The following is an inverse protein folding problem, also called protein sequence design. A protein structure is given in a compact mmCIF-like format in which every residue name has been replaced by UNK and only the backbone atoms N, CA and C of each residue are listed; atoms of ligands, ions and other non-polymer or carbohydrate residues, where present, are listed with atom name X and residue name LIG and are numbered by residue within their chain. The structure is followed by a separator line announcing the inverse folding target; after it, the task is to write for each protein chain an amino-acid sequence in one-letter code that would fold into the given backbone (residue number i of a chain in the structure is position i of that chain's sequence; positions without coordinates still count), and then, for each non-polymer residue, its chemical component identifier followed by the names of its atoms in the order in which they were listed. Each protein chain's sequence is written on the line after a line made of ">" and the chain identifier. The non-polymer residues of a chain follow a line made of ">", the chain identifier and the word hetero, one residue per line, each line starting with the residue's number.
data_IF_895116561330
#
_entry.id   IF_895116561330
#
_cell.length_a   1.000
_cell.length_b   1.000
_cell.length_c   1.000
_cell.angle_alpha   90.00
_cell.angle_beta   90.00
_cell.angle_gamma   90.00
#
_symmetry.space_group_name_H-M   'P 1'
#
loop_
_entity.id
_entity.type
_entity.pdbx_description
1 polymer ?
#
# COMPACT_ATOMS: atom_id res chain seq x y z
N UNK A 1 32.79 -46.23 12.64
CA UNK A 1 33.35 -45.30 12.71
C UNK A 1 32.43 -44.48 12.32
N UNK A 2 31.25 -44.07 12.91
CA UNK A 2 29.86 -43.45 12.29
C UNK A 2 29.61 -42.76 12.99
N UNK A 3 30.27 -41.66 14.13
CA UNK A 3 29.80 -41.08 14.74
C UNK A 3 29.43 -39.24 14.58
N UNK A 4 29.19 -39.44 12.99
CA UNK A 4 29.16 -37.74 12.91
C UNK A 4 26.86 -37.97 13.45
N UNK A 5 26.77 -37.87 14.28
CA UNK A 5 25.74 -37.86 15.80
C UNK A 5 25.06 -36.90 14.97
N UNK A 6 23.89 -36.57 14.42
CA UNK A 6 22.49 -35.84 14.08
C UNK A 6 22.89 -34.40 15.06
N UNK A 7 23.56 -34.06 14.92
CA UNK A 7 23.69 -32.05 15.55
C UNK A 7 22.10 -31.70 15.07
N UNK A 8 21.13 -31.85 15.52
CA UNK A 8 19.24 -31.32 15.63
C UNK A 8 19.83 -30.25 16.58
N UNK A 9 20.01 -29.17 15.61
CA UNK A 9 20.36 -27.70 16.54
C UNK A 9 19.39 -27.86 17.46
N UNK A 10 19.28 -27.49 18.49
CA UNK A 10 17.71 -27.31 19.34
C UNK A 10 16.90 -26.00 18.63
N UNK A 11 15.88 -26.44 17.60
CA UNK A 11 15.23 -25.47 17.01
C UNK A 11 14.39 -24.59 17.68
N UNK A 12 15.10 -23.43 17.70
CA UNK A 12 14.57 -22.65 18.18
C UNK A 12 13.38 -21.94 17.66
N UNK A 13 12.25 -21.88 18.91
CA UNK A 13 10.64 -21.92 18.08
C UNK A 13 10.73 -20.72 16.97
N UNK A 14 10.00 -20.98 16.16
CA UNK A 14 9.97 -19.76 15.02
C UNK A 14 9.64 -18.54 15.59
N UNK A 15 8.71 -18.42 16.34
CA UNK A 15 8.80 -17.59 17.35
C UNK A 15 9.49 -16.96 17.55
N UNK A 16 10.46 -17.48 18.73
CA UNK A 16 12.06 -16.63 18.87
C UNK A 16 12.61 -16.46 17.48
N UNK A 17 13.39 -16.93 16.31
CA UNK A 17 13.57 -16.11 15.91
C UNK A 17 13.01 -15.28 14.55
N UNK A 18 11.71 -14.79 14.95
CA UNK A 18 11.12 -13.42 14.86
C UNK A 18 11.08 -12.39 15.94
N UNK A 19 11.43 -13.48 16.61
CA UNK A 19 11.42 -11.92 17.95
C UNK A 19 12.81 -11.68 17.92
N UNK A 20 13.96 -12.34 17.69
CA UNK A 20 15.68 -12.53 17.20
C UNK A 20 15.25 -11.40 15.78
N UNK A 21 14.91 -11.68 15.47
CA UNK A 21 15.20 -10.62 13.86
C UNK A 21 14.05 -9.42 14.00
N UNK A 22 13.44 -9.41 14.46
CA UNK A 22 12.65 -7.84 15.43
C UNK A 22 13.58 -7.06 15.85
N UNK A 23 14.38 -8.07 17.23
CA UNK A 23 15.29 -7.37 18.45
C UNK A 23 16.44 -6.80 17.50
N UNK A 24 17.00 -7.42 16.38
CA UNK A 24 18.16 -7.22 15.51
C UNK A 24 17.63 -6.29 14.60
N UNK A 25 16.85 -5.70 14.67
CA UNK A 25 16.37 -4.49 13.10
C UNK A 25 15.57 -3.35 14.45
N UNK A 26 15.51 -3.48 15.28
CA UNK A 26 14.81 -2.55 16.19
C UNK A 26 14.93 -0.92 15.63
N UNK A 27 16.74 -0.77 14.97
CA UNK A 27 16.70 0.99 14.64
C UNK A 27 15.89 1.05 13.71
N UNK A 28 15.23 0.36 12.65
CA UNK A 28 14.01 0.41 12.11
C UNK A 28 12.73 0.83 12.26
N UNK A 29 12.28 0.06 13.81
CA UNK A 29 11.08 0.10 14.10
C UNK A 29 10.99 1.64 15.05
N UNK A 30 12.11 1.63 15.73
CA UNK A 30 12.55 3.05 16.47
C UNK A 30 12.05 4.03 15.02
N UNK A 31 12.66 4.15 13.99
CA UNK A 31 12.43 5.09 13.36
C UNK A 31 10.76 5.13 12.86
N UNK A 32 10.58 4.40 12.55
CA UNK A 32 9.04 4.49 12.00
C UNK A 32 8.62 4.63 12.67
N UNK A 33 8.24 4.39 14.11
CA UNK A 33 7.66 5.04 15.58
C UNK A 33 7.89 6.63 15.37
N UNK A 34 8.87 7.24 15.62
CA UNK A 34 9.47 8.96 15.39
C UNK A 34 8.91 9.50 14.39
N UNK A 35 8.40 8.22 13.31
CA UNK A 35 8.23 9.26 12.24
C UNK A 35 6.60 9.31 12.08
N UNK A 36 5.67 8.21 12.73
CA UNK A 36 4.66 8.37 12.71
C UNK A 36 4.05 9.39 14.01
N UNK A 37 5.64 9.65 15.03
CA UNK A 37 4.73 10.16 16.31
C UNK A 37 5.07 11.96 15.60
N UNK A 38 5.91 12.35 14.74
CA UNK A 38 6.70 13.85 14.72
C UNK A 38 4.93 14.72 13.87
N UNK A 39 4.30 14.37 13.91
CA UNK A 39 2.82 15.23 13.32
C UNK A 39 2.82 14.68 11.68
N UNK A 40 4.19 14.06 10.59
CA UNK A 40 4.29 14.66 9.48
C UNK A 40 3.69 13.87 8.76
N UNK A 41 2.84 12.96 9.32
CA UNK A 41 2.16 11.45 9.07
C UNK A 41 1.01 10.96 9.13
N UNK A 42 0.17 10.82 8.07
CA UNK A 42 -1.14 9.97 8.70
C UNK A 42 -0.85 8.66 9.22
N UNK A 43 -1.26 8.46 10.21
CA UNK A 43 -0.98 7.10 11.13
C UNK A 43 -1.63 5.73 10.43
N UNK A 44 -1.86 5.79 8.60
CA UNK A 44 -2.47 4.72 7.91
C UNK A 44 -1.42 3.31 8.08
N UNK A 45 -0.56 3.16 8.12
CA UNK A 45 0.80 2.21 8.18
C UNK A 45 -0.32 1.63 9.30
N UNK A 46 -0.71 1.94 10.68
CA UNK A 46 -1.51 0.83 11.69
C UNK A 46 -2.53 0.47 11.14
N UNK A 47 -3.21 0.48 9.89
CA UNK A 47 -4.17 -0.15 9.82
C UNK A 47 -3.73 -1.40 9.22
N UNK A 48 -2.26 -1.68 8.31
CA UNK A 48 -1.79 -2.28 7.62
C UNK A 48 -1.40 -3.26 8.81
N UNK A 49 -0.57 -2.70 9.48
CA UNK A 49 -0.03 -3.91 11.01
C UNK A 49 -0.83 -4.76 11.46
N UNK A 50 -1.94 -3.87 11.71
CA UNK A 50 -3.11 -4.66 13.07
C UNK A 50 -3.65 -5.78 11.96
N UNK A 51 -3.93 -5.21 10.23
CA UNK A 51 -4.94 -6.75 9.24
C UNK A 51 -3.27 -7.63 9.25
N UNK A 52 -2.01 -7.36 9.56
CA UNK A 52 -1.36 -8.33 9.17
C UNK A 52 -1.25 -9.21 10.63
N UNK A 53 -1.05 -8.69 12.18
CA UNK A 53 -1.42 -9.10 13.33
C UNK A 53 -2.27 -10.11 13.13
N UNK A 54 -4.06 -9.50 13.00
CA UNK A 54 -4.92 -10.25 12.92
C UNK A 54 -4.98 -11.59 11.36
N UNK A 55 -4.47 -11.28 10.14
CA UNK A 55 -4.36 -12.38 9.62
C UNK A 55 -3.22 -13.20 10.52
N UNK A 56 -1.91 -13.06 10.85
CA UNK A 56 -1.29 -14.42 11.70
C UNK A 56 -1.80 -15.18 12.68
N UNK A 57 -2.87 -14.48 13.20
CA UNK A 57 -3.19 -14.53 14.66
C UNK A 57 -4.59 -15.73 14.13
N UNK A 58 -4.89 -15.42 12.85
CA UNK A 58 -6.02 -16.64 12.31
C UNK A 58 -5.43 -17.48 12.07
N UNK A 59 -4.24 -17.81 11.81
CA UNK A 59 -3.14 -19.20 10.98
C UNK A 59 -2.38 -19.20 11.94
N UNK A 60 -2.28 -18.71 13.14
CA UNK A 60 -1.64 -19.30 14.80
C UNK A 60 -1.35 -20.70 14.98
N UNK A 61 -2.41 -21.22 14.73
CA UNK A 61 -2.71 -22.98 15.14
C UNK A 61 -1.84 -23.87 13.87
N UNK A 62 -1.37 -22.90 12.52
CA UNK A 62 -1.22 -23.48 11.63
C UNK A 62 0.22 -23.06 11.11
N UNK A 63 1.02 -22.57 11.94
CA UNK A 63 2.01 -21.91 11.92
C UNK A 63 3.37 -23.15 11.96
N UNK A 64 4.03 -23.26 10.72
CA UNK A 64 5.22 -24.45 10.60
C UNK A 64 6.18 -24.39 11.80
N UNK A 65 6.71 -25.39 12.26
CA UNK A 65 7.89 -25.20 13.13
C UNK A 65 9.17 -24.61 12.56
N UNK A 66 9.48 -24.84 11.54
CA UNK A 66 10.51 -25.16 10.62
C UNK A 66 10.09 -24.07 9.38
N UNK A 67 10.92 -22.60 9.48
CA UNK A 67 10.75 -22.17 8.74
C UNK A 67 11.14 -22.61 6.89
N UNK A 68 11.17 -22.33 6.06
CA UNK A 68 11.85 -22.59 4.61
C UNK A 68 12.93 -22.21 4.53
N UNK A 69 14.16 -22.76 4.26
CA UNK A 69 15.22 -22.64 3.99
C UNK A 69 15.57 -21.55 3.42
N UNK A 70 15.03 -21.92 2.10
CA UNK A 70 15.18 -20.54 1.63
C UNK A 70 14.31 -19.24 1.70
N UNK A 71 13.41 -19.00 2.91
CA UNK A 71 12.86 -17.82 2.99
C UNK A 71 13.76 -17.50 4.56
N UNK A 72 14.36 -18.64 5.02
CA UNK A 72 15.48 -18.20 6.25
C UNK A 72 16.45 -17.06 5.51
N UNK A 73 17.10 -17.87 4.45
CA UNK A 73 18.23 -17.23 3.69
C UNK A 73 18.36 -16.06 2.96
N UNK A 74 16.79 -15.91 2.43
CA UNK A 74 16.27 -14.42 2.09
C UNK A 74 16.21 -13.62 3.06
N UNK A 75 15.53 -13.65 4.08
CA UNK A 75 15.22 -13.18 5.47
C UNK A 75 16.25 -12.47 6.02
N UNK A 76 17.62 -13.18 6.33
CA UNK A 76 19.23 -13.10 6.68
C UNK A 76 19.34 -11.73 5.85
N UNK A 77 19.63 -12.60 4.36
CA UNK A 77 20.02 -11.46 3.46
C UNK A 77 19.42 -10.14 3.72
N UNK A 78 17.61 -9.91 3.16
CA UNK A 78 17.52 -8.74 3.69
C UNK A 78 17.62 -8.15 4.85
N UNK A 79 18.01 -8.51 6.42
CA UNK A 79 18.51 -8.22 7.45
C UNK A 79 19.91 -7.70 7.87
N UNK A 80 20.58 -7.83 6.76
CA UNK A 80 21.88 -7.94 6.61
C UNK A 80 21.81 -6.38 5.42
N UNK A 81 20.99 -6.42 4.61
CA UNK A 81 20.94 -5.58 4.09
C UNK A 81 20.21 -3.94 4.30
N UNK A 82 19.47 -4.64 5.09
CA UNK A 82 18.23 -3.28 6.06
C UNK A 82 19.42 -2.72 7.08
N UNK A 83 20.49 -3.48 7.47
CA UNK A 83 21.42 -3.16 9.04
C UNK A 83 22.66 -2.54 7.94
N UNK A 84 23.13 -2.76 7.06
CA UNK A 84 24.21 -1.75 6.29
C UNK A 84 23.27 -0.59 5.74
N UNK A 85 22.03 -0.42 5.37
CA UNK A 85 21.58 0.24 4.74
C UNK A 85 20.94 1.34 5.82
N UNK A 86 21.20 1.19 7.13
CA UNK A 86 21.02 2.43 7.80
C UNK A 86 22.62 3.51 7.77
N UNK A 87 23.59 3.13 7.12
CA UNK A 87 24.60 4.09 6.68
C UNK A 87 24.37 4.50 5.42
N UNK A 88 23.80 3.79 4.68
CA UNK A 88 23.84 4.35 3.12
C UNK A 88 22.46 4.87 2.07
N UNK A 89 21.59 4.35 2.52
CA UNK A 89 19.86 4.35 2.55
C UNK A 89 19.51 5.45 2.72
N UNK A 90 18.26 6.26 2.50
CA UNK A 90 17.26 6.95 3.23
C UNK A 90 16.50 5.76 4.54
N UNK A 91 16.50 6.49 5.78
CA UNK A 91 15.64 5.59 6.72
C UNK A 91 14.69 4.83 6.14
N UNK A 92 13.80 5.38 5.21
CA UNK A 92 12.57 4.82 4.59
C UNK A 92 12.89 3.56 3.88
N UNK A 93 13.77 3.32 2.93
CA UNK A 93 13.93 2.50 2.53
C UNK A 93 15.04 1.55 3.14
N UNK A 94 15.59 1.72 4.10
CA UNK A 94 16.38 1.09 4.85
C UNK A 94 15.18 -0.06 5.67
N UNK A 95 14.39 0.92 5.98
CA UNK A 95 13.12 0.20 6.85
C UNK A 95 12.06 -0.57 6.24
N UNK A 96 12.21 -0.44 4.69
CA UNK A 96 11.17 -1.35 3.46
C UNK A 96 12.31 -2.51 3.68
N UNK A 97 13.30 -2.55 3.52
CA UNK A 97 14.16 -3.64 3.78
C UNK A 97 13.91 -4.49 4.94
N UNK A 98 14.20 -4.15 6.27
CA UNK A 98 13.64 -4.57 7.16
C UNK A 98 12.78 -5.19 7.01
N UNK A 99 10.99 -4.60 6.66
CA UNK A 99 9.91 -4.88 6.70
C UNK A 99 10.06 -6.23 5.62
N UNK A 100 10.47 -6.14 4.67
CA UNK A 100 10.56 -7.22 3.86
C UNK A 100 11.35 -8.24 4.27
N UNK A 101 11.99 -8.17 5.45
CA UNK A 101 13.25 -9.21 6.01
C UNK A 101 11.65 -10.22 6.59
N UNK A 102 10.92 -8.75 7.85
CA UNK A 102 10.49 -9.65 8.89
C UNK A 102 8.94 -10.73 7.94
N UNK A 103 8.62 -10.00 6.85
CA UNK A 103 7.74 -10.48 5.67
C UNK A 103 7.93 -11.81 5.26
N UNK A 104 9.32 -12.23 4.77
CA UNK A 104 9.62 -12.91 4.10
C UNK A 104 9.73 -14.33 5.42
N UNK A 105 10.27 -13.80 6.88
CA UNK A 105 10.58 -14.87 7.50
C UNK A 105 9.20 -15.61 7.67
N UNK A 106 8.14 -14.20 8.47
CA UNK A 106 7.17 -14.95 8.04
C UNK A 106 6.05 -15.34 7.34
N UNK A 107 6.39 -15.31 6.28
CA UNK A 107 5.92 -16.22 4.49
C UNK A 107 6.22 -17.57 4.90
N UNK A 108 7.33 -17.33 5.27
CA UNK A 108 8.03 -19.13 5.90
C UNK A 108 7.46 -19.90 6.79
N UNK A 109 7.01 -19.35 7.73
CA UNK A 109 6.14 -19.93 8.79
C UNK A 109 4.53 -20.00 8.58
N UNK A 110 4.43 -19.42 7.61
CA UNK A 110 2.51 -19.57 7.32
C UNK A 110 2.74 -20.69 6.23
N UNK A 111 1.22 -21.06 6.57
CA UNK A 111 0.50 -22.28 5.54
C UNK A 111 1.05 -21.60 3.67
N UNK A 112 1.57 -23.04 3.23
CA UNK A 112 2.31 -22.30 1.44
C UNK A 112 1.34 -22.05 0.54
N UNK A 113 0.34 -22.17 0.90
CA UNK A 113 -1.51 -21.23 0.21
C UNK A 113 -1.24 -20.15 0.35
N UNK A 114 -0.46 -19.47 1.64
CA UNK A 114 -0.66 -17.54 1.56
C UNK A 114 0.09 -17.50 0.79
N UNK A 115 -0.41 -16.23 0.09
CA UNK A 115 0.07 -15.23 -0.84
C UNK A 115 0.80 -14.26 -0.04
N UNK A 116 2.69 -14.96 -0.68
CA UNK A 116 3.73 -13.96 0.13
C UNK A 116 4.02 -12.54 -0.56
N UNK A 117 3.22 -12.24 -2.05
CA UNK A 117 3.37 -11.64 -2.31
C UNK A 117 2.52 -10.28 -1.92
N UNK A 118 1.14 -10.53 -1.78
CA UNK A 118 0.02 -9.89 -0.68
C UNK A 118 1.04 -9.59 0.40
N UNK A 119 1.20 -10.89 1.23
CA UNK A 119 1.66 -10.22 2.24
C UNK A 119 2.83 -9.37 2.79
N UNK A 120 3.61 -9.43 1.53
CA UNK A 120 4.71 -9.09 1.88
C UNK A 120 4.39 -6.89 1.17
N UNK A 121 3.47 -6.99 0.03
CA UNK A 121 3.07 -5.30 0.15
C UNK A 121 2.35 -4.81 1.04
N UNK A 122 1.11 -5.74 1.78
CA UNK A 122 0.47 -5.22 2.91
C UNK A 122 1.80 -5.15 4.65
N UNK A 123 2.64 -5.83 4.16
CA UNK A 123 3.51 -5.42 4.87
C UNK A 123 4.29 -4.06 4.78
N UNK A 124 4.62 -3.69 3.21
CA UNK A 124 5.20 -2.21 3.17
C UNK A 124 4.40 -1.35 3.25
N UNK A 125 3.07 -1.73 3.18
CA UNK A 125 1.70 -0.15 3.38
C UNK A 125 2.39 0.09 5.20
N UNK A 126 3.19 -1.26 6.28
CA UNK A 126 3.09 -0.47 7.23
C UNK A 126 4.13 0.73 7.38
N UNK A 127 4.71 1.03 6.72
CA UNK A 127 5.67 2.28 6.88
C UNK A 127 4.75 3.74 6.34
N UNK A 128 5.61 4.08 7.21
CA UNK A 128 4.86 5.97 7.42
C UNK A 128 5.34 6.42 6.22
N UNK A 129 4.51 6.20 4.82
CA UNK A 129 4.89 6.22 3.69
C UNK A 129 3.87 7.99 3.49
N UNK A 130 3.02 8.26 3.57
CA UNK A 130 1.69 9.05 2.94
C UNK A 130 2.41 10.87 2.46
N UNK A 131 3.24 10.97 3.91
CA UNK A 131 4.03 12.28 3.81
C UNK A 131 5.36 12.40 2.61
N UNK A 132 5.71 10.80 1.96
CA UNK A 132 6.55 10.86 1.24
C UNK A 132 6.31 11.11 -0.04
N UNK A 133 4.97 10.38 -0.14
CA UNK A 133 3.81 10.34 -1.10
C UNK A 133 3.40 11.26 -1.31
N UNK A 134 2.76 11.97 -0.46
CA UNK A 134 2.41 13.48 -0.98
C UNK A 134 3.37 14.34 -1.41
N UNK A 135 4.53 14.37 -0.96
CA UNK A 135 5.80 15.10 -1.08
C UNK A 135 6.27 15.12 -2.66
N UNK A 136 6.63 13.42 -3.17
CA UNK A 136 6.90 12.91 -4.21
C UNK A 136 6.17 12.85 -5.40
N UNK A 137 5.00 12.21 -4.79
CA UNK A 137 3.43 11.87 -5.91
C UNK A 137 2.33 12.98 -5.98
N UNK A 138 2.31 13.87 -5.01
CA UNK A 138 1.70 14.83 -5.16
C UNK A 138 1.26 15.64 -5.74
N UNK A 139 2.79 16.58 -6.52
CA UNK A 139 2.64 16.88 -7.68
C UNK A 139 2.17 15.95 -9.07
N UNK A 140 2.98 15.43 -9.43
CA UNK A 140 2.41 14.29 -10.78
C UNK A 140 0.79 13.79 -10.76
N UNK A 141 0.24 13.35 -9.17
CA UNK A 141 -1.07 12.88 -9.34
C UNK A 141 -1.99 14.44 -9.75
N UNK A 142 -1.70 15.55 -9.19
CA UNK A 142 -1.99 16.28 -8.86
C UNK A 142 -2.43 16.82 -10.73
N UNK A 143 -1.34 16.99 -11.66
CA UNK A 143 -0.91 17.30 -12.75
C UNK A 143 -2.00 16.31 -13.45
N UNK A 144 -1.96 14.91 -13.60
CA UNK A 144 -2.83 13.95 -14.03
C UNK A 144 -3.94 14.14 -13.64
N UNK A 145 -4.30 14.37 -12.66
CA UNK A 145 -6.30 14.78 -12.24
C UNK A 145 -6.30 16.28 -13.47
N UNK A 146 -5.68 17.09 -13.41
CA UNK A 146 -5.72 18.67 -14.06
C UNK A 146 -5.82 18.34 -15.58
N UNK A 147 -5.26 17.61 -16.25
CA UNK A 147 -5.42 17.01 -17.56
C UNK A 147 -6.55 16.11 -18.18
N UNK A 148 -6.71 15.01 -17.05
CA UNK A 148 -7.66 14.44 -17.43
C UNK A 148 -8.79 14.94 -16.92
N UNK A 149 -9.48 15.81 -15.94
CA UNK A 149 -10.26 17.11 -15.51
C UNK A 149 -10.52 17.68 -17.05
N UNK A 150 -9.81 17.85 -17.70
CA UNK A 150 -9.71 18.82 -18.92
C UNK A 150 -10.30 18.03 -19.79
N UNK A 151 -10.00 17.23 -20.24
CA UNK A 151 -10.64 16.32 -21.31
C UNK A 151 -11.77 15.82 -21.16
N UNK A 152 -12.55 15.13 -20.00
CA UNK A 152 -13.58 15.27 -19.04
C UNK A 152 -14.58 16.11 -19.62
N UNK A 153 -14.07 17.48 -18.84
CA UNK A 153 -14.71 18.61 -19.30
C UNK A 153 -15.50 19.01 -20.51
N UNK A 154 -14.16 18.75 -21.47
CA UNK A 154 -13.99 19.47 -22.78
C UNK A 154 -15.16 18.51 -23.86
N UNK A 155 -15.22 17.45 -23.20
CA UNK A 155 -16.12 16.50 -23.81
C UNK A 155 -17.31 16.14 -23.71
N UNK A 156 -17.83 16.89 -22.49
CA UNK A 156 -19.40 17.93 -21.88
C UNK A 156 -19.93 19.02 -22.74
N UNK A 157 -18.33 19.97 -23.05
CA UNK A 157 -18.73 21.47 -24.03
C UNK A 157 -17.93 22.32 -22.62
N UNK A 158 -17.31 22.36 -21.53
CA UNK A 158 -16.77 23.00 -21.19
C UNK A 158 -15.49 23.19 -21.63
N UNK A 159 -14.69 24.32 -21.79
CA UNK A 159 -13.62 24.63 -22.13
C UNK A 159 -12.80 25.01 -20.85
N UNK A 160 -12.52 23.86 -20.19
CA UNK A 160 -11.39 24.11 -19.07
C UNK A 160 -9.94 23.82 -19.60
N UNK A 161 -8.85 24.86 -19.76
CA UNK A 161 -7.81 25.03 -20.27
C UNK A 161 -6.92 24.21 -19.10
N UNK A 162 -6.36 23.15 -18.76
CA UNK A 162 -5.33 22.94 -17.62
C UNK A 162 -3.81 23.40 -17.81
N UNK A 163 -3.13 23.78 -16.99
CA UNK A 163 -2.30 24.59 -16.29
C UNK A 163 -1.20 24.14 -15.21
N UNK A 164 -0.57 23.33 -16.09
CA UNK A 164 0.05 22.29 -14.50
C UNK A 164 -0.86 21.45 -13.70
N UNK A 165 -1.26 22.01 -12.52
CA UNK A 165 -1.92 21.22 -11.51
C UNK A 165 -2.96 21.99 -11.16
N UNK A 166 -3.71 22.98 -12.35
CA UNK A 166 -4.78 23.60 -12.30
C UNK A 166 -5.49 23.91 -13.72
N UNK A 167 -7.02 24.46 -13.46
CA UNK A 167 -7.53 24.33 -14.69
C UNK A 167 -7.85 25.95 -14.76
N UNK A 168 -7.69 26.56 -16.07
CA UNK A 168 -7.72 27.79 -16.46
C UNK A 168 -9.70 27.70 -17.14
N UNK A 169 -10.73 28.65 -16.17
CA UNK A 169 -11.72 28.75 -16.83
C UNK A 169 -12.42 29.92 -16.56
N UNK A 170 -12.88 30.76 -17.66
CA UNK A 170 -13.54 32.11 -17.68
C UNK A 170 -12.59 32.81 -17.13
N UNK A 171 -11.30 33.43 -17.04
CA UNK A 171 -9.91 34.08 -16.74
C UNK A 171 -9.77 33.87 -15.41
N UNK A 172 -10.12 32.55 -14.77
CA UNK A 172 -10.19 32.08 -12.91
C UNK A 172 -9.30 30.71 -13.28
N UNK A 173 -8.41 30.80 -12.29
CA UNK A 173 -7.50 29.14 -11.80
C UNK A 173 -8.00 29.09 -10.54
N UNK A 174 -8.95 27.61 -10.82
CA UNK A 174 -8.94 26.33 -10.12
C UNK A 174 -7.90 25.69 -9.96
N UNK A 175 -7.83 25.20 -8.60
CA UNK A 175 -6.72 24.61 -8.52
C UNK A 175 -6.89 23.31 -7.79
N UNK A 176 -5.99 22.60 -8.35
CA UNK A 176 -6.04 21.05 -7.76
C UNK A 176 -5.54 20.79 -6.63
N UNK A 177 -5.96 21.18 -5.09
CA UNK A 177 -5.35 20.98 -3.77
C UNK A 177 -5.04 19.61 -3.57
N UNK A 178 -4.28 19.77 -2.39
CA UNK A 178 -3.29 18.65 -2.23
C UNK A 178 -4.07 17.96 -1.62
N UNK A 179 -5.14 17.69 -0.86
CA UNK A 179 -6.29 16.87 -0.82
C UNK A 179 -7.03 15.98 -1.79
N UNK A 180 -6.62 16.42 -3.18
CA UNK A 180 -7.25 16.28 -4.36
C UNK A 180 -6.30 15.42 -5.30
N UNK A 181 -5.25 15.21 -4.53
CA UNK A 181 -4.14 14.45 -4.88
C UNK A 181 -4.10 13.08 -5.14
N UNK A 182 -5.33 12.87 -4.07
CA UNK A 182 -5.83 11.34 -4.12
C UNK A 182 -4.69 10.35 -3.33
N UNK A 183 -3.77 10.57 -2.43
CA UNK A 183 -3.14 9.63 -1.73
C UNK A 183 -3.56 8.54 -1.07
N UNK A 184 -4.35 9.36 -0.52
CA UNK A 184 -4.99 8.19 0.63
C UNK A 184 -6.11 7.47 -0.26
N UNK A 185 -6.65 7.89 -0.96
CA UNK A 185 -7.65 7.24 -1.87
C UNK A 185 -6.72 5.86 -2.20
N UNK A 186 -5.71 6.18 -2.63
CA UNK A 186 -4.84 5.38 -3.72
C UNK A 186 -4.25 4.52 -2.37
N UNK A 187 -3.74 4.82 -1.14
CA UNK A 187 -3.50 4.23 -0.51
C UNK A 187 -4.32 2.78 0.32
N UNK A 188 -5.62 3.11 0.69
CA UNK A 188 -6.97 2.69 1.01
C UNK A 188 -7.43 1.33 0.12
N UNK A 189 -7.26 2.00 -1.18
CA UNK A 189 -7.52 1.21 -2.54
C UNK A 189 -6.28 0.15 -2.86
N UNK A 190 -5.38 0.40 -2.49
CA UNK A 190 -4.06 -0.62 -2.81
C UNK A 190 -3.90 -1.41 -1.44
N UNK A 191 -4.18 -0.77 -0.54
CA UNK A 191 -4.49 -1.78 0.79
C UNK A 191 -5.23 -3.02 0.66
N UNK A 192 -6.55 -2.08 0.28
CA UNK A 192 -7.92 -3.32 -0.01
C UNK A 192 -7.48 -4.33 -0.89
N UNK A 193 -6.67 -3.91 -2.03
CA UNK A 193 -6.39 -4.71 -3.09
C UNK A 193 -5.64 -6.11 -2.82
N UNK A 194 -4.65 -5.55 -1.94
CA UNK A 194 -3.84 -6.48 -1.35
C UNK A 194 -4.60 -7.22 -0.54
N UNK A 195 -5.05 -6.43 0.36
CA UNK A 195 -5.82 -7.61 1.32
C UNK A 195 -7.05 -8.35 0.57
N UNK A 196 -7.06 -7.85 -0.31
CA UNK A 196 -8.70 -9.30 -0.39
C UNK A 196 -7.74 -10.12 -1.33
N UNK A 197 -6.48 -10.01 -2.20
CA UNK A 197 -5.46 -10.88 -2.91
C UNK A 197 -5.12 -11.83 -1.81
N UNK A 198 -5.04 -11.01 -0.77
CA UNK A 198 -4.56 -12.27 0.41
C UNK A 198 -5.48 -13.17 0.49
N UNK A 199 -6.55 -12.86 1.00
CA UNK A 199 -8.06 -13.64 1.85
C UNK A 199 -8.26 -14.53 0.64
N UNK A 200 -8.29 -14.00 -0.76
CA UNK A 200 -8.93 -15.04 -1.69
C UNK A 200 -7.47 -15.88 -2.59
N UNK A 201 -6.16 -15.86 -1.61
CA UNK A 201 -5.25 -16.53 -1.91
C UNK A 201 -4.74 -16.39 -3.52
N UNK A 202 -4.39 -15.05 -3.83
CA UNK A 202 -3.94 -15.11 -5.26
C UNK A 202 -2.39 -15.26 -4.86
N UNK A 203 -1.96 -15.71 -6.58
CA UNK A 203 -0.40 -15.99 -7.10
C UNK A 203 -0.15 -14.73 -7.05
N UNK A 204 1.34 -14.42 -7.25
CA UNK A 204 1.97 -13.40 -6.88
C UNK A 204 1.85 -12.46 -8.27
N UNK A 205 1.34 -12.92 -9.67
CA UNK A 205 1.01 -12.10 -10.97
C UNK A 205 -0.10 -12.23 -10.45
N UNK A 206 -1.06 -12.51 -9.82
CA UNK A 206 -2.37 -12.08 -9.72
C UNK A 206 -2.68 -11.27 -8.91
N UNK A 207 -1.49 -10.89 -7.58
CA UNK A 207 -1.78 -9.74 -7.16
C UNK A 207 -1.31 -8.88 -7.52
N UNK A 208 0.12 -9.21 -8.70
CA UNK A 208 0.34 -7.40 -8.65
C UNK A 208 -0.73 -6.97 -10.15
N UNK A 209 -1.42 -8.23 -10.95
CA UNK A 209 -2.67 -7.66 -11.30
C UNK A 209 -3.50 -6.78 -11.05
N UNK A 210 -3.96 -7.23 -9.84
CA UNK A 210 -5.03 -6.63 -8.82
C UNK A 210 -4.42 -5.50 -8.24
N UNK A 211 -3.57 -5.30 -8.17
CA UNK A 211 -2.65 -4.12 -7.46
C UNK A 211 -2.87 -2.52 -8.72
N UNK A 212 -2.28 -3.71 -9.71
CA UNK A 212 -2.34 -2.56 -10.89
C UNK A 212 -3.63 -1.97 -11.37
N UNK A 213 -4.65 -2.93 -11.84
CA UNK A 213 -6.13 -2.50 -11.76
C UNK A 213 -6.44 -1.68 -10.94
N UNK A 214 -6.27 -1.86 -9.64
CA UNK A 214 -6.29 -1.13 -8.25
C UNK A 214 -5.68 0.26 -8.66
N UNK A 215 -4.82 0.47 -8.91
CA UNK A 215 -4.04 1.80 -9.26
C UNK A 215 -4.45 2.42 -10.67
N UNK A 216 -5.25 1.80 -11.69
CA UNK A 216 -5.63 2.00 -12.80
C UNK A 216 -7.34 2.84 -12.75
N UNK A 217 -7.75 1.87 -11.97
CA UNK A 217 -9.31 2.25 -11.32
C UNK A 217 -9.16 3.48 -10.69
N UNK A 218 -8.31 3.92 -9.42
CA UNK A 218 -8.32 4.68 -8.06
C UNK A 218 -8.44 5.76 -8.97
N UNK A 219 -6.94 6.03 -9.91
CA UNK A 219 -6.36 7.21 -10.51
C UNK A 219 -7.51 7.66 -11.56
N UNK A 220 -8.54 7.08 -12.06
CA UNK A 220 -9.45 7.38 -13.25
C UNK A 220 -10.69 7.72 -12.18
N UNK A 221 -11.16 6.85 -11.12
CA UNK A 221 -12.19 7.80 -10.31
C UNK A 221 -11.42 8.80 -9.60
N UNK A 222 -10.35 9.43 -9.34
CA UNK A 222 -9.43 10.49 -8.96
C UNK A 222 -9.58 11.41 -9.61
N UNK A 223 -9.54 11.41 -11.22
CA UNK A 223 -9.61 11.94 -12.24
C UNK A 223 -11.07 12.36 -12.37
N UNK A 224 -12.28 11.93 -12.28
CA UNK A 224 -13.40 12.02 -12.13
C UNK A 224 -13.90 12.53 -10.92
N UNK A 225 -13.67 12.47 -9.93
CA UNK A 225 -13.83 13.05 -8.56
C UNK A 225 -13.45 15.04 -8.67
N UNK A 226 -11.89 15.21 -9.56
CA UNK A 226 -11.90 16.54 -9.94
C UNK A 226 -12.61 16.98 -10.53
N UNK A 227 -12.88 16.39 -11.89
CA UNK A 227 -14.03 16.86 -12.83
C UNK A 227 -15.32 17.53 -12.29
N UNK A 228 -16.09 16.74 -11.55
CA UNK A 228 -16.98 16.87 -10.43
C UNK A 228 -16.88 17.84 -9.38
N UNK A 229 -15.69 18.22 -8.93
CA UNK A 229 -15.70 19.30 -7.76
C UNK A 229 -15.15 20.22 -8.57
N UNK A 230 -14.88 20.57 -9.71
CA UNK A 230 -14.70 21.98 -10.91
C UNK A 230 -15.76 22.91 -10.77
N UNK A 231 -17.27 22.27 -11.01
CA UNK A 231 -18.20 23.01 -10.61
C UNK A 231 -18.50 23.69 -9.79
N UNK A 232 -17.98 23.16 -8.22
CA UNK A 232 -18.09 23.46 -7.21
C UNK A 232 -16.70 24.66 -6.89
N UNK A 233 -15.82 24.46 -7.30
CA UNK A 233 -14.51 25.01 -7.14
C UNK A 233 -14.60 26.51 -8.22
N UNK A 234 -14.97 26.36 -9.21
CA UNK A 234 -15.45 27.58 -10.63
C UNK A 234 -16.42 28.14 -9.96
N UNK A 235 -17.43 28.27 -8.93
CA UNK A 235 -18.57 28.55 -8.34
C UNK A 235 -19.27 28.48 -9.57
N UNK A 236 -19.96 27.80 -9.84
CA UNK A 236 -20.80 27.36 -11.19
C UNK A 236 -21.75 26.88 -10.29
N UNK A 237 -21.90 26.25 -9.53
CA UNK A 237 -22.75 25.60 -8.59
C UNK A 237 -22.02 25.84 -7.04
N UNK A 238 -22.76 26.67 -6.33
CA UNK A 238 -22.98 26.44 -4.44
C UNK A 238 -23.66 25.42 -4.19
N UNK A 239 -22.04 24.48 -3.49
CA UNK A 239 -22.46 23.30 -2.74
C UNK A 239 -21.86 23.31 -1.27
N UNK A 240 -22.48 22.86 -0.12
CA UNK A 240 -21.80 22.44 1.17
C UNK A 240 -20.64 21.64 1.04
N UNK A 241 -19.80 22.74 2.38
CA UNK A 241 -18.30 21.80 2.24
C UNK A 241 -17.81 20.67 2.45
N UNK A 242 -19.02 19.69 2.74
CA UNK A 242 -19.27 18.35 2.82
C UNK A 242 -19.31 17.68 1.62
N UNK A 243 -19.76 18.29 0.45
CA UNK A 243 -20.24 17.57 -0.82
C UNK A 243 -18.30 16.96 -1.16
N UNK A 244 -17.54 17.89 -0.85
CA UNK A 244 -15.61 17.59 -1.06
C UNK A 244 -15.89 15.80 -0.95
N UNK A 245 -16.10 15.76 0.63
CA UNK A 245 -16.23 14.52 1.14
C UNK A 245 -16.76 13.45 0.50
N UNK A 246 -18.33 13.55 0.43
CA UNK A 246 -18.68 12.94 -0.11
C UNK A 246 -18.34 12.54 -2.13
N UNK A 247 -18.41 13.05 -2.11
CA UNK A 247 -17.57 13.19 -3.96
C UNK A 247 -16.84 11.89 -3.93
N UNK A 248 -15.61 12.39 -2.81
CA UNK A 248 -14.57 11.48 -2.82
C UNK A 248 -15.09 10.25 -2.20
N UNK A 249 -15.90 9.99 -0.95
CA UNK A 249 -16.41 8.60 -1.17
C UNK A 249 -16.94 7.59 -1.95
N UNK A 250 -17.68 8.61 -3.18
CA UNK A 250 -18.58 7.89 -4.39
C UNK A 250 -17.77 7.64 -5.25
N UNK A 251 -16.66 8.33 -5.60
CA UNK A 251 -15.75 8.39 -6.40
C UNK A 251 -15.38 6.83 -5.82
N UNK A 252 -14.64 6.81 -4.76
CA UNK A 252 -13.69 5.74 -4.52
C UNK A 252 -14.73 4.34 -3.99
N UNK A 253 -16.20 4.66 -3.62
CA UNK A 253 -16.65 3.55 -3.93
C UNK A 253 -17.24 3.03 -5.00
N UNK A 254 -16.90 3.46 -6.41
CA UNK A 254 -17.39 3.54 -8.15
C UNK A 254 -16.11 2.49 -7.96
N UNK A 255 -14.55 2.85 -7.56
CA UNK A 255 -13.44 2.44 -7.99
C UNK A 255 -13.54 1.12 -7.37
N UNK A 256 -13.30 0.35 -6.26
CA UNK A 256 -13.73 -0.43 -5.10
C UNK A 256 -14.49 -1.41 -5.47
N UNK A 257 -15.92 -1.31 -6.16
CA UNK A 257 -16.66 -1.92 -6.25
C UNK A 257 -16.05 -2.59 -7.67
N UNK A 258 -15.83 -2.55 -8.78
CA UNK A 258 -15.40 -3.37 -9.84
C UNK A 258 -13.91 -3.87 -9.54
N UNK A 259 -13.54 -3.07 -8.71
CA UNK A 259 -11.82 -4.13 -8.35
C UNK A 259 -12.13 -5.59 -7.36
N UNK A 260 -13.32 -5.45 -6.58
CA UNK A 260 -13.88 -6.49 -5.87
C UNK A 260 -14.20 -7.71 -6.62
N UNK A 261 -14.94 -7.05 -7.36
CA UNK A 261 -15.09 -8.30 -8.60
C UNK A 261 -14.68 -8.70 -9.48
N UNK A 262 -13.64 -7.72 -9.72
CA UNK A 262 -12.46 -8.49 -10.85
C UNK A 262 -11.55 -9.43 -9.87
N UNK A 263 -11.27 -9.07 -8.30
CA UNK A 263 -10.74 -9.72 -7.47
C UNK A 263 -11.00 -11.25 -6.99
N UNK A 264 -12.61 -11.14 -6.69
CA UNK A 264 -13.47 -12.52 -6.61
C UNK A 264 -13.77 -13.30 -7.55
N UNK A 265 -13.74 -12.78 -9.08
CA UNK A 265 -14.02 -13.63 -9.75
C UNK A 265 -12.93 -14.86 -10.60
N UNK A 266 -11.83 -14.27 -10.16
CA UNK A 266 -10.71 -15.43 -10.45
C UNK A 266 -10.50 -15.81 -9.37
N UNK A 267 -11.30 -16.54 -8.32
CA UNK A 267 -11.30 -17.65 -7.61
C UNK A 267 -11.58 -18.82 -8.19
N UNK A 268 -12.91 -18.49 -9.18
CA UNK A 268 -13.54 -19.37 -9.66
C UNK A 268 -12.96 -20.40 -10.28
N UNK A 269 -11.73 -19.95 -11.35
CA UNK A 269 -10.83 -20.30 -12.05
C UNK A 269 -9.99 -21.14 -11.81
N UNK A 270 -9.71 -21.45 -10.34
CA UNK A 270 -9.05 -21.99 -9.72
C UNK A 270 -9.44 -23.38 -8.86
N UNK A 271 -10.44 -23.61 -9.20
CA UNK A 271 -11.51 -25.12 -8.67
C UNK A 271 -11.57 -26.22 -9.86
#
# INVERSE_FOLDING_TARGET
>A
MNWITRWRPTALSPLWLLALQLAALWPHWVWMARRAGDGSDDPWGVVALLALAALVWLDRQRLTRQPHGASLAVAGGLSVAAALGLAFLPPIVAAALATLAVATLLAGMLPPERPRASLAFLALLTLPLAASLNFYLGYPLRWLCAQGAAAILGMIGWQATPEGAALLWNGQTILVDTPCAGVTMLWVGLFAAALLSYLYRASTWRTAFNLGTALLLLVAANVLRNALLFFKEAGIVSLPGWTHDALGLLAFGLALWPLYLIVAWRRDEQH
#
